data_IF_433018554747
#
_entry.id   IF_433018554747
#
_cell.length_a   1.000
_cell.length_b   1.000
_cell.length_c   1.000
_cell.angle_alpha   90.00
_cell.angle_beta   90.00
_cell.angle_gamma   90.00
#
_symmetry.space_group_name_H-M   'P 1'
#
loop_
_entity.id
_entity.type
_entity.pdbx_description
1 polymer ?
#
# COMPACT_ATOMS: atom_id res chain seq x y z
N UNK A 1 68.57 -17.53 28.24
CA UNK A 1 68.18 -17.78 29.27
C UNK A 1 66.63 -18.02 29.28
N UNK A 2 66.68 -19.58 29.38
CA UNK A 2 66.39 -20.34 29.73
C UNK A 2 65.08 -20.24 30.93
N UNK A 3 63.90 -20.97 30.98
CA UNK A 3 63.90 -22.57 30.73
C UNK A 3 62.74 -23.00 30.91
N UNK A 4 61.83 -24.06 30.20
CA UNK A 4 61.51 -25.29 30.41
C UNK A 4 59.71 -25.09 30.88
N UNK A 5 58.61 -25.45 30.61
CA UNK A 5 59.00 -27.31 29.92
C UNK A 5 57.69 -27.64 31.42
N UNK A 6 56.57 -27.86 31.03
CA UNK A 6 55.83 -28.99 31.98
C UNK A 6 54.88 -29.77 30.85
N UNK A 7 55.31 -30.44 30.33
CA UNK A 7 54.12 -31.53 29.90
C UNK A 7 53.41 -32.30 30.86
N UNK A 8 51.88 -32.19 30.92
CA UNK A 8 51.54 -32.79 31.69
C UNK A 8 49.74 -33.94 30.99
N UNK A 9 50.28 -34.46 30.82
CA UNK A 9 49.61 -35.87 30.07
C UNK A 9 48.15 -35.61 31.53
N UNK A 10 46.89 -36.01 30.31
CA UNK A 10 45.72 -35.70 31.24
C UNK A 10 44.78 -37.26 30.06
N UNK A 11 45.16 -38.34 29.92
CA UNK A 11 44.67 -39.47 29.57
C UNK A 11 44.28 -40.39 30.36
N UNK A 12 42.72 -40.47 30.29
CA UNK A 12 42.25 -41.26 31.10
C UNK A 12 41.27 -40.74 32.63
N UNK A 13 40.37 -40.83 31.81
CA UNK A 13 38.72 -41.29 33.05
C UNK A 13 37.52 -40.71 32.54
N UNK A 14 37.49 -41.08 31.21
CA UNK A 14 35.84 -40.85 30.20
C UNK A 14 35.20 -42.12 31.51
N UNK A 15 34.06 -41.84 31.98
CA UNK A 15 33.51 -42.74 33.15
C UNK A 15 32.54 -42.96 31.59
N UNK A 16 31.85 -44.58 31.69
CA UNK A 16 30.99 -45.10 30.87
C UNK A 16 29.55 -44.62 30.91
N UNK A 17 29.37 -44.16 32.56
CA UNK A 17 28.15 -43.87 32.52
C UNK A 17 27.57 -42.28 32.26
N UNK A 18 29.01 -41.55 31.90
CA UNK A 18 28.46 -40.27 30.99
C UNK A 18 28.30 -39.89 29.77
N UNK A 19 28.69 -41.14 29.30
CA UNK A 19 28.40 -41.45 27.65
C UNK A 19 27.13 -41.80 27.38
N UNK A 20 26.27 -42.55 28.62
CA UNK A 20 24.95 -42.66 28.40
C UNK A 20 24.08 -42.01 28.57
N UNK A 21 24.19 -40.83 29.73
CA UNK A 21 23.56 -40.04 29.60
C UNK A 21 23.46 -38.47 28.63
N UNK A 22 25.09 -38.86 28.37
CA UNK A 22 24.74 -37.47 27.29
C UNK A 22 24.29 -38.19 25.50
N UNK A 23 24.20 -39.41 25.40
CA UNK A 23 23.33 -39.58 24.45
C UNK A 23 22.02 -39.96 24.65
N UNK A 24 21.27 -40.08 25.39
CA UNK A 24 19.84 -39.37 26.10
C UNK A 24 19.36 -38.10 26.41
N UNK A 25 20.48 -37.36 26.33
CA UNK A 25 20.50 -35.77 25.80
C UNK A 25 19.81 -35.18 24.68
N UNK A 26 21.07 -36.13 24.01
CA UNK A 26 21.17 -35.95 22.63
C UNK A 26 19.88 -36.03 22.02
N UNK A 27 19.12 -37.36 22.34
CA UNK A 27 18.12 -37.71 21.51
C UNK A 27 16.56 -37.72 22.17
N UNK A 28 16.60 -36.47 23.58
CA UNK A 28 15.32 -36.01 23.67
C UNK A 28 15.91 -34.12 22.93
N UNK A 29 17.07 -33.52 22.58
CA UNK A 29 17.46 -32.63 22.09
C UNK A 29 16.03 -32.91 20.40
N UNK A 30 16.78 -33.73 20.30
CA UNK A 30 16.25 -33.99 18.27
C UNK A 30 14.93 -34.13 18.55
N UNK A 31 14.11 -35.05 19.59
CA UNK A 31 13.11 -34.58 19.47
C UNK A 31 12.08 -33.40 19.87
N UNK A 32 12.57 -32.50 20.26
CA UNK A 32 12.40 -31.28 21.11
C UNK A 32 12.39 -30.35 19.55
N UNK A 33 13.16 -30.47 18.28
CA UNK A 33 13.36 -29.97 17.27
C UNK A 33 12.82 -29.88 16.08
N UNK A 34 12.01 -30.93 16.12
CA UNK A 34 11.32 -31.42 14.68
C UNK A 34 9.86 -31.35 15.37
N UNK A 35 9.22 -30.71 16.36
CA UNK A 35 7.79 -30.41 17.24
C UNK A 35 7.51 -29.14 16.57
N UNK A 36 8.34 -28.20 15.70
CA UNK A 36 8.14 -26.61 15.22
C UNK A 36 7.11 -27.35 13.84
N UNK A 37 6.09 -27.55 13.52
CA UNK A 37 4.97 -27.28 12.80
C UNK A 37 4.87 -26.10 12.25
N UNK A 38 6.19 -26.25 11.17
CA UNK A 38 6.05 -24.56 10.42
C UNK A 38 4.45 -24.92 9.77
N UNK A 39 3.65 -24.15 10.52
CA UNK A 39 2.35 -24.01 9.19
C UNK A 39 2.53 -23.41 7.81
N UNK A 40 2.76 -24.57 7.03
CA UNK A 40 3.23 -23.70 5.63
C UNK A 40 1.50 -22.57 5.63
N UNK A 41 2.07 -21.46 5.40
CA UNK A 41 0.97 -20.42 5.04
C UNK A 41 0.90 -20.54 3.99
N UNK A 42 -0.01 -21.08 3.41
CA UNK A 42 -0.93 -21.66 2.25
C UNK A 42 -1.01 -20.01 1.42
N UNK A 43 -0.19 -20.03 0.71
CA UNK A 43 -0.47 -18.30 0.22
C UNK A 43 -1.62 -18.54 -0.41
N UNK A 44 -2.58 -17.43 -1.01
CA UNK A 44 -3.82 -17.77 -1.72
C UNK A 44 -3.25 -17.00 -3.13
N UNK A 45 -2.99 -17.92 -3.85
CA UNK A 45 -3.06 -18.21 -5.28
C UNK A 45 -4.02 -16.67 -5.53
N UNK A 46 -3.24 -15.56 -6.50
CA UNK A 46 -4.29 -14.74 -6.69
C UNK A 46 -4.77 -14.44 -7.94
N UNK A 47 -5.70 -14.77 -8.45
CA UNK A 47 -6.03 -15.16 -10.13
C UNK A 47 -6.10 -13.86 -10.71
N UNK A 48 -6.02 -13.02 -11.54
CA UNK A 48 -5.65 -11.88 -11.70
C UNK A 48 -7.37 -12.31 -11.69
N UNK A 49 -8.16 -11.10 -11.63
CA UNK A 49 -9.68 -11.05 -11.51
C UNK A 49 -9.72 -9.88 -12.78
N UNK A 50 -10.74 -9.55 -13.60
CA UNK A 50 -10.91 -8.36 -14.00
C UNK A 50 -9.86 -7.12 -13.57
N UNK A 51 -9.74 -6.30 -14.89
CA UNK A 51 -9.08 -5.12 -14.40
C UNK A 51 -10.05 -4.64 -13.34
N UNK A 52 -8.76 -4.37 -12.56
CA UNK A 52 -9.85 -3.29 -11.66
C UNK A 52 -9.35 -1.88 -11.69
N UNK A 53 -10.66 -0.77 -11.81
CA UNK A 53 -10.64 0.44 -11.87
C UNK A 53 -11.18 1.38 -10.70
N UNK A 54 -10.30 1.20 -10.16
CA UNK A 54 -10.74 2.20 -8.37
C UNK A 54 -10.39 3.51 -8.57
N UNK A 55 -11.30 3.72 -7.24
CA UNK A 55 -11.03 5.69 -6.61
C UNK A 55 -10.20 5.15 -5.45
N UNK A 56 -8.87 6.37 -5.21
CA UNK A 56 -9.16 6.14 -3.33
C UNK A 56 -10.46 7.47 -2.64
N UNK A 57 -10.51 6.43 -1.47
CA UNK A 57 -11.60 7.07 -1.21
C UNK A 57 -11.50 7.17 0.19
N UNK A 58 -11.31 8.23 0.76
CA UNK A 58 -11.19 8.88 2.09
C UNK A 58 -12.68 10.45 2.42
N UNK A 59 -12.91 10.23 3.72
CA UNK A 59 -14.18 10.66 4.15
C UNK A 59 -13.88 12.21 5.03
N UNK A 60 -12.27 12.34 4.72
CA UNK A 60 -12.12 13.89 5.82
C UNK A 60 -12.03 14.84 4.71
N UNK A 61 -13.61 14.68 4.67
CA UNK A 61 -13.54 15.91 3.60
C UNK A 61 -14.26 17.30 4.55
N UNK A 62 -14.15 18.34 3.98
CA UNK A 62 -14.69 19.55 4.57
C UNK A 62 -13.77 20.14 5.50
N UNK A 63 -14.47 20.04 7.10
CA UNK A 63 -13.71 20.26 8.06
C UNK A 63 -12.92 19.10 9.25
N UNK A 64 -13.18 18.20 7.91
CA UNK A 64 -12.86 17.25 8.75
C UNK A 64 -11.20 16.66 8.70
N UNK A 65 -10.14 15.89 9.61
CA UNK A 65 -9.32 15.88 9.61
C UNK A 65 -8.89 13.99 10.49
N UNK A 66 -8.04 13.10 9.54
CA UNK A 66 -7.80 12.44 10.21
C UNK A 66 -6.66 12.47 11.74
N UNK A 67 -6.18 13.58 11.92
CA UNK A 67 -5.72 13.65 13.00
C UNK A 67 -6.38 14.38 14.26
N UNK A 68 -7.49 14.73 13.85
CA UNK A 68 -8.07 15.63 15.11
C UNK A 68 -9.94 15.22 15.02
N UNK A 69 -10.09 14.90 16.33
CA UNK A 69 -11.57 15.14 16.84
C UNK A 69 -12.77 14.09 15.91
N UNK A 70 -13.03 14.59 15.42
CA UNK A 70 -14.48 14.48 14.27
C UNK A 70 -14.11 13.93 13.86
N UNK A 71 -15.09 12.19 13.38
CA UNK A 71 -15.03 11.13 12.20
C UNK A 71 -15.89 11.30 11.81
N UNK A 72 -15.96 10.97 10.22
CA UNK A 72 -16.79 11.15 9.68
C UNK A 72 -18.64 10.23 10.03
N UNK A 73 -19.36 10.33 9.95
CA UNK A 73 -20.69 10.04 9.62
C UNK A 73 -21.10 9.33 9.03
N UNK A 74 -22.00 8.10 9.20
CA UNK A 74 -22.72 7.00 8.29
C UNK A 74 -23.60 7.85 7.18
N UNK A 75 -23.84 8.47 7.16
CA UNK A 75 -24.86 9.96 6.64
C UNK A 75 -23.80 10.54 5.41
N UNK A 76 -22.73 11.05 5.88
CA UNK A 76 -21.50 11.47 5.17
C UNK A 76 -20.91 10.68 4.15
N UNK A 77 -20.77 9.17 4.44
CA UNK A 77 -20.00 8.42 3.89
C UNK A 77 -20.94 7.91 2.84
N UNK A 78 -22.55 7.52 3.17
CA UNK A 78 -23.91 7.31 1.87
C UNK A 78 -23.26 8.60 1.06
N UNK A 79 -23.41 9.69 1.58
CA UNK A 79 -23.68 10.66 0.58
C UNK A 79 -22.38 10.76 -0.06
N UNK A 80 -20.99 10.43 -0.20
CA UNK A 80 -19.94 10.53 -0.51
C UNK A 80 -20.17 9.32 -1.65
N UNK A 81 -20.20 8.17 -0.94
CA UNK A 81 -20.45 6.87 -2.09
C UNK A 81 -21.71 7.01 -3.30
N UNK A 82 -22.59 7.56 -2.72
CA UNK A 82 -23.48 7.86 -3.90
C UNK A 82 -23.35 9.44 -4.84
N UNK A 83 -22.44 10.03 -4.55
CA UNK A 83 -21.82 11.13 -5.24
C UNK A 83 -20.75 10.50 -6.14
N UNK A 84 -20.34 9.34 -6.01
CA UNK A 84 -19.00 9.04 -6.48
C UNK A 84 -19.41 8.32 -7.74
N UNK A 85 -20.37 6.93 -7.08
CA UNK A 85 -21.03 6.28 -8.30
C UNK A 85 -21.94 6.67 -9.27
N UNK A 86 -22.80 8.49 -8.72
CA UNK A 86 -23.62 8.66 -9.91
C UNK A 86 -22.88 9.55 -10.68
N UNK A 87 -21.68 9.83 -10.30
CA UNK A 87 -20.67 11.02 -11.33
C UNK A 87 -19.56 10.52 -11.85
N UNK A 88 -19.06 9.62 -11.76
CA UNK A 88 -18.08 8.87 -12.40
C UNK A 88 -18.42 6.90 -12.26
N UNK A 89 -17.34 6.30 -13.64
CA UNK A 89 -17.50 4.98 -13.50
C UNK A 89 -17.09 3.94 -12.54
N UNK A 90 -16.33 4.35 -11.28
CA UNK A 90 -15.91 3.85 -10.21
C UNK A 90 -16.61 3.32 -9.76
N UNK A 91 -16.76 1.56 -9.18
CA UNK A 91 -17.20 0.71 -8.56
C UNK A 91 -15.99 -0.18 -7.96
N UNK A 92 -15.14 0.48 -7.43
CA UNK A 92 -13.93 -0.17 -6.49
C UNK A 92 -13.48 0.98 -6.04
N UNK A 93 -13.18 0.81 -4.13
CA UNK A 93 -12.78 2.19 -4.24
C UNK A 93 -11.01 1.59 -3.22
N UNK A 94 -10.73 2.12 -3.00
CA UNK A 94 -9.69 2.26 -1.78
C UNK A 94 -8.99 2.95 -0.72
N UNK A 95 -9.41 2.26 0.55
CA UNK A 95 -9.68 2.60 1.83
C UNK A 95 -8.59 3.13 2.69
N UNK A 96 -8.20 4.31 3.40
CA UNK A 96 -7.20 4.37 4.34
C UNK A 96 -7.39 4.04 5.78
N UNK A 97 -7.93 3.19 5.87
CA UNK A 97 -7.80 2.47 7.62
C UNK A 97 -9.81 1.97 7.74
N UNK A 98 -9.40 1.75 9.36
CA UNK A 98 -10.73 0.57 9.35
C UNK A 98 -11.52 1.25 10.87
N UNK A 99 -10.49 2.23 11.53
CA UNK A 99 -10.97 2.82 13.00
C UNK A 99 -11.74 3.75 12.57
N UNK A 100 -12.11 4.46 13.85
CA UNK A 100 -12.92 5.70 13.80
C UNK A 100 -14.26 6.38 13.38
N UNK A 101 -14.95 5.01 12.90
CA UNK A 101 -16.02 4.94 12.29
C UNK A 101 -16.14 4.55 10.36
N UNK A 102 -14.94 4.41 10.69
CA UNK A 102 -14.00 4.10 9.12
C UNK A 102 -14.97 2.70 8.70
N UNK A 103 -15.18 1.97 9.50
CA UNK A 103 -15.35 0.90 9.40
C UNK A 103 -17.05 0.22 9.16
N UNK A 104 -18.16 1.59 8.95
CA UNK A 104 -18.86 1.86 8.25
C UNK A 104 -18.99 1.95 6.48
N UNK A 105 -17.43 2.34 6.02
CA UNK A 105 -17.50 2.11 4.83
C UNK A 105 -17.48 0.71 4.02
N UNK A 106 -17.71 0.16 4.82
CA UNK A 106 -17.85 -1.34 4.19
C UNK A 106 -19.06 -1.94 4.30
N UNK A 107 -19.82 -1.61 4.97
CA UNK A 107 -21.43 -1.87 4.83
C UNK A 107 -22.17 -1.07 3.62
N UNK A 108 -21.63 0.47 3.92
CA UNK A 108 -22.29 1.43 2.44
C UNK A 108 -21.78 0.65 1.33
N UNK A 109 -20.66 0.49 1.37
CA UNK A 109 -20.00 -0.05 -0.36
C UNK A 109 -20.61 -1.64 -0.31
N UNK A 110 -20.65 -2.77 0.48
CA UNK A 110 -21.79 -3.62 0.18
C UNK A 110 -23.11 -3.48 -0.57
N UNK A 111 -23.91 -2.81 0.01
CA UNK A 111 -25.50 -1.94 -0.02
C UNK A 111 -25.47 -1.88 -1.54
N UNK A 112 -24.04 -0.92 -2.30
CA UNK A 112 -24.12 -0.44 -3.61
C UNK A 112 -23.10 -1.48 -4.77
N UNK A 113 -22.85 -2.42 -3.82
CA UNK A 113 -21.81 -3.49 -4.98
C UNK A 113 -20.67 -3.01 -4.84
N UNK A 114 -20.03 -2.29 -4.35
CA UNK A 114 -18.44 -1.30 -4.53
C UNK A 114 -17.39 -2.80 -4.11
N UNK A 115 -16.54 -2.98 -4.56
CA UNK A 115 -15.55 -3.83 -4.39
C UNK A 115 -14.88 -2.50 -3.56
N UNK A 116 -13.92 -3.30 -2.20
CA UNK A 116 -13.10 -2.41 -1.62
C UNK A 116 -11.72 -3.13 -1.60
N UNK A 117 -10.39 -2.24 -1.71
CA UNK A 117 -9.11 -2.50 -1.25
C UNK A 117 -9.35 -1.90 0.18
N UNK A 118 -9.14 -2.22 0.99
CA UNK A 118 -8.91 -2.25 2.37
C UNK A 118 -7.38 -1.75 3.29
N UNK A 119 -7.25 -0.54 3.29
CA UNK A 119 -5.81 -0.52 4.23
C UNK A 119 -5.95 -0.24 5.25
N UNK A 120 -5.22 -1.27 5.88
CA UNK A 120 -5.24 -1.09 7.73
C UNK A 120 -3.93 0.03 7.65
N UNK A 121 -4.14 1.06 8.83
CA UNK A 121 -3.31 1.98 8.51
C UNK A 121 -2.23 1.61 9.63
N UNK A 122 -1.25 2.30 9.10
CA UNK A 122 -0.39 1.77 10.15
C UNK A 122 0.79 3.09 10.25
N UNK A 123 1.48 3.13 11.58
CA UNK A 123 2.07 4.41 11.90
C UNK A 123 2.69 4.15 13.38
N UNK A 124 3.57 4.78 13.96
CA UNK A 124 4.14 5.11 15.26
C UNK A 124 3.84 4.74 16.12
N UNK A 125 2.56 4.63 16.41
CA UNK A 125 1.76 4.01 17.83
C UNK A 125 1.27 2.60 17.80
N UNK A 126 1.88 1.92 17.90
CA UNK A 126 1.75 0.64 17.76
C UNK A 126 0.78 -0.30 18.54
N UNK A 127 0.02 0.36 19.91
CA UNK A 127 -1.72 -0.05 20.10
C UNK A 127 -2.41 0.67 18.75
N UNK A 128 -2.17 1.54 18.59
CA UNK A 128 -3.20 2.02 17.37
C UNK A 128 -3.15 1.06 16.03
N UNK A 129 -2.17 0.57 15.82
CA UNK A 129 -1.87 -0.34 14.90
C UNK A 129 -2.23 -2.14 15.47
N UNK A 130 -2.12 -2.17 16.48
CA UNK A 130 -2.57 -3.85 16.90
C UNK A 130 -4.32 -3.12 16.74
N UNK A 131 -4.87 -2.24 17.23
CA UNK A 131 -6.86 -1.92 16.75
C UNK A 131 -6.83 -2.16 15.45
N UNK A 132 -5.80 -1.68 14.65
CA UNK A 132 -6.08 -1.68 12.91
C UNK A 132 -6.31 -2.88 12.35
N UNK A 133 -5.11 -3.49 13.12
CA UNK A 133 -5.15 -5.55 13.03
C UNK A 133 -6.28 -6.06 13.25
N UNK A 134 -6.99 -5.80 14.25
CA UNK A 134 -8.05 -6.35 15.11
C UNK A 134 -9.41 -6.10 14.44
N UNK A 135 -9.45 -5.34 13.99
CA UNK A 135 -10.33 -4.31 13.04
C UNK A 135 -10.38 -4.91 12.16
N UNK A 136 -9.37 -4.82 11.34
CA UNK A 136 -9.61 -5.54 10.06
C UNK A 136 -9.48 -7.16 9.59
N UNK A 137 -9.37 -7.64 10.83
CA UNK A 137 -9.75 -9.06 10.51
C UNK A 137 -11.09 -8.98 10.51
N UNK A 138 -11.49 -8.26 11.52
CA UNK A 138 -12.82 -8.11 12.05
C UNK A 138 -13.76 -8.25 10.60
N UNK A 139 -13.31 -6.72 10.02
CA UNK A 139 -14.43 -6.42 8.56
C UNK A 139 -13.89 -7.35 7.44
N UNK A 140 -12.46 -7.58 7.12
CA UNK A 140 -12.10 -8.97 6.54
C UNK A 140 -12.83 -9.95 5.98
N UNK A 141 -13.55 -10.41 7.47
CA UNK A 141 -14.41 -11.71 7.55
C UNK A 141 -15.29 -11.25 7.36
N UNK A 142 -16.45 -10.15 8.16
CA UNK A 142 -17.96 -9.57 7.53
C UNK A 142 -17.77 -9.46 6.30
N UNK A 143 -17.40 -8.82 5.76
CA UNK A 143 -17.18 -8.79 4.04
C UNK A 143 -16.00 -9.30 3.14
N UNK A 144 -16.44 -10.56 3.37
CA UNK A 144 -15.51 -11.06 2.09
C UNK A 144 -15.42 -11.10 0.94
N UNK A 145 -16.97 -11.06 0.63
CA UNK A 145 -17.22 -10.67 -1.18
C UNK A 145 -16.85 -8.90 -1.67
N UNK A 146 -17.24 -8.26 -0.82
CA UNK A 146 -16.73 -6.73 -0.35
C UNK A 146 -15.00 -6.53 -0.64
N UNK A 147 -14.74 -6.76 0.76
CA UNK A 147 -13.33 -6.34 0.52
C UNK A 147 -12.45 -7.50 -0.44
N UNK A 148 -11.86 -7.08 -1.17
CA UNK A 148 -11.14 -7.65 -2.33
C UNK A 148 -10.03 -7.98 -2.22
N UNK A 149 -9.05 -6.72 -1.47
CA UNK A 149 -7.68 -7.02 -0.97
C UNK A 149 -7.48 -6.53 -0.06
N UNK A 150 -6.40 -6.66 0.94
CA UNK A 150 -5.87 -5.84 1.97
C UNK A 150 -4.47 -5.54 1.91
N UNK A 151 -4.55 -4.59 2.46
CA UNK A 151 -3.01 -3.91 2.98
C UNK A 151 -2.82 -3.54 4.62
N UNK A 152 -1.36 -4.02 4.90
CA UNK A 152 -1.01 -3.21 6.28
C UNK A 152 -0.37 -2.61 5.93
N UNK A 153 -0.76 -1.29 5.78
CA UNK A 153 -0.69 -0.18 6.08
C UNK A 153 -0.08 0.84 3.72
N UNK A 154 0.09 1.82 3.83
CA UNK A 154 0.22 2.70 2.92
C UNK A 154 1.60 3.45 2.96
N UNK A 155 2.60 3.20 2.12
CA UNK A 155 4.04 4.11 2.02
C UNK A 155 4.94 4.04 3.51
N UNK A 156 4.41 3.02 4.28
CA UNK A 156 5.09 2.60 5.62
C UNK A 156 6.81 2.50 5.53
N UNK A 157 7.01 1.97 4.48
CA UNK A 157 8.68 1.83 4.45
C UNK A 157 9.36 3.24 3.64
N UNK A 158 8.11 4.36 2.93
CA UNK A 158 8.41 5.38 2.54
C UNK A 158 8.72 6.10 3.88
N UNK A 159 8.14 6.27 4.33
CA UNK A 159 8.21 7.07 5.77
C UNK A 159 9.01 6.99 6.39
N UNK A 160 8.94 5.48 6.96
CA UNK A 160 9.98 4.82 8.36
C UNK A 160 11.26 4.14 7.75
N UNK A 161 10.73 4.19 7.14
CA UNK A 161 12.53 2.98 6.28
C UNK A 161 12.35 1.08 6.43
N UNK A 162 13.12 0.70 6.55
CA UNK A 162 12.99 -0.45 6.61
C UNK A 162 12.85 -1.47 7.98
N UNK A 163 12.67 -0.22 9.21
CA UNK A 163 13.18 -0.49 10.52
C UNK A 163 11.63 -1.08 10.70
N UNK A 164 10.44 -0.57 9.88
CA UNK A 164 8.94 -0.90 10.16
C UNK A 164 8.57 -2.35 9.51
N UNK A 165 9.56 -2.74 9.00
CA UNK A 165 9.41 -4.42 8.17
C UNK A 165 8.64 -5.14 9.56
N UNK A 166 9.28 -5.44 10.62
CA UNK A 166 9.14 -6.05 11.57
C UNK A 166 7.20 -6.06 11.85
N UNK A 167 6.60 -4.53 11.87
CA UNK A 167 5.55 -4.17 12.26
C UNK A 167 4.45 -4.47 10.87
N UNK A 168 4.83 -4.18 9.61
CA UNK A 168 4.38 -4.77 8.40
C UNK A 168 4.15 -6.24 8.81
N UNK A 169 5.28 -6.85 8.98
CA UNK A 169 5.16 -8.40 9.19
C UNK A 169 4.10 -8.83 9.97
N UNK A 170 4.42 -8.40 11.05
CA UNK A 170 3.34 -8.81 11.95
C UNK A 170 2.05 -8.58 11.86
N UNK A 171 1.32 -7.28 10.86
CA UNK A 171 0.05 -7.32 10.63
C UNK A 171 -0.33 -8.45 9.63
N UNK A 172 0.82 -8.73 8.68
CA UNK A 172 0.17 -9.61 7.84
C UNK A 172 0.28 -10.95 8.25
N UNK A 173 1.12 -11.37 8.99
CA UNK A 173 1.04 -12.83 9.71
C UNK A 173 0.05 -12.82 10.80
N UNK A 174 -0.54 -12.16 11.64
CA UNK A 174 -2.13 -11.58 12.31
C UNK A 174 -2.97 -12.43 10.95
N UNK A 175 -3.20 -11.05 10.23
CA UNK A 175 -4.30 -11.16 8.82
C UNK A 175 -4.46 -12.85 8.91
N UNK A 176 -3.17 -13.89 8.24
CA UNK A 176 -2.85 -14.85 7.98
C UNK A 176 -3.58 -15.98 9.37
N UNK A 177 -3.21 -15.82 10.44
CA UNK A 177 -3.38 -16.59 11.17
C UNK A 177 -4.64 -16.20 11.89
N UNK A 178 -5.47 -15.38 11.25
CA UNK A 178 -6.50 -15.35 11.69
C UNK A 178 -7.85 -16.14 10.34
N UNK A 179 -6.52 -16.43 9.68
CA UNK A 179 -7.65 -17.18 8.55
C UNK A 179 -8.46 -16.23 7.31
N UNK A 180 -8.23 -15.03 7.37
CA UNK A 180 -8.22 -13.79 6.52
C UNK A 180 -7.80 -14.43 5.01
N UNK A 181 -9.06 -14.82 4.20
CA UNK A 181 -8.91 -15.65 2.84
C UNK A 181 -8.79 -14.24 1.19
N UNK A 182 -8.58 -13.34 1.86
CA UNK A 182 -8.22 -11.98 0.82
C UNK A 182 -6.69 -11.52 0.32
N UNK A 183 -6.16 -11.80 -0.37
CA UNK A 183 -4.78 -11.42 -0.78
C UNK A 183 -4.06 -10.34 -0.06
N UNK A 184 -3.19 -10.54 0.99
CA UNK A 184 -2.86 -8.81 1.68
C UNK A 184 -1.12 -9.08 0.85
N UNK A 185 -0.90 -7.66 1.16
CA UNK A 185 0.01 -6.73 0.71
C UNK A 185 0.18 -5.95 1.63
N UNK A 186 1.36 -4.60 1.78
CA UNK A 186 1.76 -3.27 2.35
C UNK A 186 2.02 -2.72 0.51
N UNK A 187 1.13 -1.59 1.10
CA UNK A 187 1.24 -0.73 -0.17
C UNK A 187 2.71 0.18 -0.22
N UNK A 188 3.20 0.49 -0.85
CA UNK A 188 4.53 1.60 -0.97
C UNK A 188 4.74 2.17 -2.61
N UNK A 189 5.66 2.80 -2.25
CA UNK A 189 6.01 3.65 -3.52
C UNK A 189 6.89 2.63 -4.73
N UNK A 190 6.71 2.93 -6.06
CA UNK A 190 7.70 1.93 -7.35
C UNK A 190 9.02 1.79 -6.50
N UNK A 191 9.67 2.94 -5.89
CA UNK A 191 10.63 3.09 -5.76
C UNK A 191 10.97 1.81 -4.86
N UNK A 192 10.80 1.69 -3.53
CA UNK A 192 10.50 1.24 -2.08
C UNK A 192 10.22 -0.69 -2.82
N UNK A 193 9.39 -0.94 -4.26
CA UNK A 193 9.91 -2.54 -4.52
C UNK A 193 10.49 -2.48 -5.72
N UNK A 194 11.27 -1.77 -6.14
CA UNK A 194 12.60 -1.47 -6.74
C UNK A 194 14.20 -1.94 -6.14
N UNK A 195 13.70 -1.91 -4.54
CA UNK A 195 15.00 -1.67 -3.71
C UNK A 195 15.58 -0.64 -3.97
N UNK A 196 15.01 0.70 -4.03
CA UNK A 196 15.60 1.85 -4.12
C UNK A 196 17.03 2.06 -5.06
N UNK A 197 16.65 1.29 -6.43
CA UNK A 197 17.71 1.35 -7.32
C UNK A 197 16.95 1.17 -8.33
N UNK A 198 17.41 2.29 -9.73
CA UNK A 198 17.16 2.57 -11.45
C UNK A 198 17.00 1.27 -12.11
N UNK A 199 17.59 0.32 -11.84
CA UNK A 199 17.84 -0.60 -12.28
C UNK A 199 16.83 -1.85 -11.91
N UNK A 200 15.74 -1.43 -11.02
CA UNK A 200 14.69 -1.82 -10.22
C UNK A 200 14.86 -3.30 -10.29
N UNK A 201 15.45 -3.67 -8.99
CA UNK A 201 15.97 -4.91 -8.45
C UNK A 201 14.39 -5.19 -7.79
N UNK A 202 14.58 -7.14 -7.25
CA UNK A 202 13.58 -7.43 -6.36
C UNK A 202 13.85 -7.27 -4.63
N UNK A 203 12.91 -6.96 -3.76
CA UNK A 203 13.26 -6.47 -2.72
C UNK A 203 13.07 -7.87 -1.58
N UNK A 204 13.92 -7.88 -0.88
CA UNK A 204 13.39 -9.10 -0.10
C UNK A 204 11.46 -9.61 0.75
N UNK A 205 12.01 -8.20 0.60
CA UNK A 205 10.20 -8.12 1.59
C UNK A 205 9.33 -8.55 0.83
N UNK A 206 9.52 -8.56 -0.96
CA UNK A 206 8.52 -8.97 -1.44
C UNK A 206 8.07 -10.49 -1.17
N UNK A 207 8.77 -11.28 -0.51
CA UNK A 207 8.98 -12.77 -0.02
C UNK A 207 7.21 -12.52 0.64
N UNK A 208 7.24 -12.04 1.42
CA UNK A 208 5.86 -11.71 2.62
C UNK A 208 4.86 -11.49 1.99
N UNK A 209 4.34 -10.60 0.76
CA UNK A 209 3.02 -10.32 0.79
C UNK A 209 2.47 -11.24 -0.42
N UNK A 210 1.06 -10.99 -0.69
CA UNK A 210 0.49 -11.85 -1.76
C UNK A 210 0.64 -11.27 -3.19
N UNK A 211 0.77 -9.80 -2.87
CA UNK A 211 0.72 -8.79 -4.56
C UNK A 211 1.25 -8.03 -4.49
N UNK A 212 1.33 -7.29 -5.15
CA UNK A 212 2.40 -5.85 -5.27
C UNK A 212 1.24 -4.93 -5.74
N UNK A 213 1.24 -3.74 -3.99
CA UNK A 213 0.56 -2.13 -4.15
C UNK A 213 1.32 -1.10 -4.37
N UNK A 214 1.36 -0.61 -5.18
CA UNK A 214 2.61 0.47 -5.68
C UNK A 214 1.76 1.70 -6.26
N UNK A 215 2.79 2.88 -5.46
CA UNK A 215 2.02 4.41 -5.62
C UNK A 215 3.23 4.75 -6.77
N UNK A 216 2.55 5.46 -7.88
CA UNK A 216 3.19 6.08 -8.97
C UNK A 216 2.59 7.80 -9.18
N UNK A 217 3.48 8.84 -8.69
CA UNK A 217 3.46 9.88 -8.95
C UNK A 217 4.43 10.57 -9.91
N UNK A 218 4.45 10.73 -11.38
CA UNK A 218 4.75 11.70 -11.90
C UNK A 218 5.19 13.27 -11.14
N UNK A 219 4.13 13.50 -10.51
CA UNK A 219 4.36 15.23 -10.21
C UNK A 219 5.51 15.34 -8.80
N UNK A 220 5.55 14.02 -8.27
CA UNK A 220 6.54 13.73 -7.15
C UNK A 220 8.03 14.11 -7.15
N UNK A 221 8.07 12.96 -8.45
CA UNK A 221 9.14 12.70 -9.21
C UNK A 221 9.56 13.63 -9.83
N UNK A 222 9.29 14.82 -10.04
CA UNK A 222 9.86 16.08 -10.59
C UNK A 222 10.18 16.83 -9.30
N UNK A 223 9.92 16.90 -8.38
CA UNK A 223 9.58 17.41 -7.10
C UNK A 223 11.30 16.68 -6.29
N UNK A 224 10.53 15.61 -6.23
CA UNK A 224 11.96 14.99 -4.91
C UNK A 224 12.80 14.22 -5.82
N UNK A 225 12.99 13.47 -6.59
CA UNK A 225 14.03 12.55 -7.40
C UNK A 225 15.05 13.54 -7.87
N UNK A 226 14.90 13.84 -8.54
CA UNK A 226 15.87 15.32 -9.66
C UNK A 226 17.08 14.13 -9.94
N UNK A 227 16.19 13.04 -10.43
CA UNK A 227 16.94 12.02 -11.40
C UNK A 227 16.13 11.85 -12.52
N UNK A 228 15.03 12.35 -13.24
CA UNK A 228 14.58 12.20 -14.03
C UNK A 228 14.70 13.66 -14.98
N UNK A 229 14.30 13.73 -16.06
CA UNK A 229 13.99 15.09 -16.73
C UNK A 229 12.68 15.49 -16.46
N UNK A 230 12.13 16.50 -16.45
CA UNK A 230 10.75 17.17 -15.75
C UNK A 230 9.81 15.95 -16.85
N UNK A 231 8.59 15.67 -16.73
CA UNK A 231 7.58 14.96 -16.41
C UNK A 231 6.51 15.37 -16.53
N UNK A 232 6.33 16.00 -17.37
CA UNK A 232 4.71 17.15 -18.46
C UNK A 232 3.61 15.82 -18.17
N UNK A 233 2.34 16.55 -18.11
CA UNK A 233 1.03 15.56 -17.77
C UNK A 233 0.93 14.95 -19.16
N UNK A 234 0.87 15.67 -20.17
CA UNK A 234 1.28 14.40 -21.36
C UNK A 234 2.39 13.24 -21.51
N UNK A 235 3.18 12.81 -20.73
CA UNK A 235 4.28 12.17 -20.28
C UNK A 235 3.79 11.12 -19.24
N UNK A 236 3.27 11.72 -18.34
CA UNK A 236 2.90 10.90 -17.05
C UNK A 236 2.44 9.66 -16.92
N UNK A 237 1.20 9.32 -18.44
CA UNK A 237 1.14 7.82 -18.26
C UNK A 237 1.62 7.04 -18.85
N UNK A 238 3.01 7.48 -19.70
CA UNK A 238 4.55 6.77 -20.03
C UNK A 238 4.70 6.42 -18.92
N UNK A 239 5.19 7.35 -17.93
CA UNK A 239 5.87 6.79 -17.05
C UNK A 239 5.25 6.03 -15.94
N UNK A 240 3.86 6.08 -15.77
CA UNK A 240 3.64 5.14 -14.75
C UNK A 240 3.13 3.69 -15.65
N UNK A 241 3.43 3.41 -16.70
CA UNK A 241 3.33 2.31 -17.76
C UNK A 241 4.88 1.68 -17.44
N UNK A 242 6.02 2.80 -17.52
CA UNK A 242 7.00 2.33 -17.95
C UNK A 242 7.54 2.00 -16.45
N UNK A 243 6.78 2.31 -14.97
CA UNK A 243 7.23 1.81 -13.72
C UNK A 243 6.97 0.23 -13.45
N UNK A 244 5.32 -0.20 -13.83
CA UNK A 244 4.43 -1.24 -13.98
C UNK A 244 5.45 -1.97 -14.59
N UNK A 245 5.91 -2.11 -15.83
CA UNK A 245 6.58 -2.65 -16.62
C UNK A 245 8.03 -3.35 -15.77
N UNK A 246 8.54 -2.09 -15.34
CA UNK A 246 9.80 -2.88 -14.20
C UNK A 246 9.04 -3.33 -13.42
N UNK A 247 8.35 -3.34 -12.44
CA UNK A 247 7.87 -4.48 -11.31
C UNK A 247 6.98 -5.92 -12.37
N UNK A 248 6.11 -5.54 -12.87
CA UNK A 248 5.70 -6.83 -13.75
C UNK A 248 7.06 -7.74 -14.36
N UNK A 249 7.88 -6.98 -14.49
CA UNK A 249 9.46 -7.90 -15.01
C UNK A 249 10.22 -8.53 -13.97
N UNK A 250 10.29 -7.75 -12.35
CA UNK A 250 10.87 -8.27 -11.50
C UNK A 250 10.18 -9.38 -10.48
N UNK A 251 8.78 -9.16 -10.77
CA UNK A 251 7.65 -9.83 -9.98
C UNK A 251 6.62 -10.63 -10.91
N UNK A 252 6.90 -11.21 -11.73
CA UNK A 252 6.11 -11.97 -13.09
C UNK A 252 5.18 -12.80 -12.36
N UNK A 253 5.17 -13.43 -11.09
CA UNK A 253 4.59 -14.26 -10.25
C UNK A 253 3.51 -13.60 -9.32
N UNK A 254 3.31 -12.33 -9.48
CA UNK A 254 2.73 -11.53 -8.43
C UNK A 254 1.57 -10.89 -9.37
N UNK A 255 0.45 -10.91 -8.76
CA UNK A 255 -0.36 -9.40 -9.21
C UNK A 255 0.06 -8.25 -8.60
N UNK A 256 0.29 -7.32 -9.82
CA UNK A 256 0.91 -6.00 -9.27
C UNK A 256 -0.24 -4.81 -10.04
N UNK A 257 -0.79 -3.88 -8.92
CA UNK A 257 -2.01 -2.80 -8.93
C UNK A 257 -1.29 -1.66 -8.83
N UNK A 258 -1.34 -0.69 -9.69
CA UNK A 258 -1.09 0.54 -9.44
C UNK A 258 -2.10 1.37 -8.45
N UNK A 259 -1.45 0.99 -7.19
CA UNK A 259 -2.49 1.75 -5.92
C UNK A 259 -2.77 2.95 -5.80
N UNK A 260 -1.77 3.87 -6.54
CA UNK A 260 -2.37 5.04 -6.44
C UNK A 260 -1.56 6.35 -7.44
N UNK A 261 -1.91 6.92 -8.43
CA UNK A 261 -1.85 7.68 -9.17
C UNK A 261 -2.58 9.14 -9.20
N UNK A 262 -1.97 10.17 -9.69
CA UNK A 262 -3.00 11.32 -9.83
C UNK A 262 -2.45 12.20 -10.63
N UNK A 263 -3.01 13.32 -10.59
CA UNK A 263 -2.34 15.06 -11.03
C UNK A 263 -3.36 15.89 -10.32
N UNK A 264 -2.62 17.19 -9.93
CA UNK A 264 -3.08 17.99 -9.41
C UNK A 264 -4.62 18.84 -10.39
N UNK A 265 -5.39 19.51 -9.92
CA UNK A 265 -6.74 20.35 -11.02
C UNK A 265 -6.31 21.73 -10.51
N UNK A 266 -5.42 22.13 -9.22
CA UNK A 266 -5.21 23.79 -9.31
C UNK A 266 -4.17 22.98 -8.08
N UNK A 267 -4.19 24.52 -7.05
CA UNK A 267 -4.25 25.90 -7.83
C UNK A 267 -4.13 26.08 -9.41
N UNK A 268 -4.88 26.75 -10.22
CA UNK A 268 -3.99 27.45 -11.79
C UNK A 268 -2.93 28.13 -11.00
N UNK A 269 -1.82 27.54 -12.02
CA UNK A 269 -0.70 27.84 -12.57
C UNK A 269 0.46 27.06 -11.37
N UNK A 270 -0.46 26.38 -10.31
CA UNK A 270 0.62 25.74 -10.04
C UNK A 270 1.36 25.04 -10.65
N UNK A 271 2.99 24.10 -9.89
CA UNK A 271 3.51 23.53 -11.01
C UNK A 271 4.74 22.71 -9.94
N UNK A 272 5.00 20.92 -10.37
CA UNK A 272 6.05 20.59 -9.84
C UNK A 272 7.20 21.17 -10.46
N UNK A 273 8.07 21.15 -9.60
CA UNK A 273 9.14 22.02 -10.15
C UNK A 273 10.76 20.94 -9.84
N UNK A 274 11.70 21.05 -10.74
CA UNK A 274 12.56 19.83 -10.74
C UNK A 274 13.64 20.78 -9.58
N UNK A 275 14.16 20.81 -8.33
CA UNK A 275 14.99 20.46 -7.59
C UNK A 275 16.37 21.14 -8.29
N UNK A 276 17.03 19.88 -8.95
CA UNK A 276 18.03 20.05 -9.56
C UNK A 276 18.14 21.42 -10.11
N UNK A 277 17.28 21.87 -11.63
CA UNK A 277 17.37 22.55 -12.49
C UNK A 277 16.81 23.48 -12.53
N UNK A 278 15.47 24.01 -11.04
CA UNK A 278 14.50 24.95 -10.83
C UNK A 278 13.86 24.70 -12.48
N UNK A 279 13.43 23.82 -13.39
CA UNK A 279 12.75 23.56 -14.41
C UNK A 279 10.99 23.46 -13.76
N UNK A 280 10.06 24.07 -13.72
CA UNK A 280 8.60 23.83 -14.19
C UNK A 280 7.75 22.86 -14.92
N UNK A 281 8.00 21.93 -14.39
CA UNK A 281 7.51 20.24 -15.25
C UNK A 281 6.36 19.90 -15.13
N UNK A 282 5.49 20.28 -14.04
CA UNK A 282 4.20 19.61 -14.20
C UNK A 282 3.42 20.92 -14.15
N UNK A 283 2.26 21.17 -14.67
CA UNK A 283 1.47 22.11 -14.43
C UNK A 283 -0.25 21.45 -14.22
N UNK A 284 -0.33 22.04 -12.99
CA UNK A 284 -1.66 21.99 -11.95
C UNK A 284 -2.82 22.23 -12.60
N UNK A 285 -3.88 21.88 -13.44
CA UNK A 285 -5.21 22.11 -14.44
C UNK A 285 -6.20 21.23 -14.20
N UNK A 286 -7.28 21.36 -14.93
CA UNK A 286 -8.27 20.45 -14.70
C UNK A 286 -8.29 19.56 -15.76
N UNK A 287 -7.78 20.12 -17.12
CA UNK A 287 -7.39 19.47 -18.50
C UNK A 287 -6.38 18.73 -18.23
N UNK A 288 -5.25 19.44 -17.42
CA UNK A 288 -3.82 18.26 -17.28
C UNK A 288 -4.88 17.02 -16.34
N UNK A 289 -5.70 16.90 -15.20
CA UNK A 289 -5.71 15.91 -14.27
C UNK A 289 -6.65 14.87 -15.36
N UNK A 290 -7.50 15.50 -15.99
CA UNK A 290 -8.41 15.02 -17.13
C UNK A 290 -7.18 14.08 -17.60
N UNK A 291 -6.68 14.25 -18.64
CA UNK A 291 -5.54 13.77 -19.80
C UNK A 291 -4.89 12.74 -19.00
N UNK A 292 -4.26 13.02 -17.71
CA UNK A 292 -3.54 12.00 -17.26
C UNK A 292 -4.18 10.95 -16.49
N UNK A 293 -5.20 10.97 -16.03
CA UNK A 293 -6.46 9.86 -15.60
C UNK A 293 -6.75 9.28 -16.76
N UNK A 294 -7.20 9.70 -17.71
CA UNK A 294 -8.39 9.00 -19.04
C UNK A 294 -6.65 8.17 -19.73
N UNK A 295 -5.31 9.03 -20.05
CA UNK A 295 -4.66 8.41 -20.71
C UNK A 295 -3.88 7.49 -20.30
N UNK A 296 -3.50 6.79 -18.63
CA UNK A 296 -3.41 6.22 -17.68
C UNK A 296 -4.24 5.36 -17.54
N UNK A 297 -5.41 5.23 -18.18
CA UNK A 297 -6.70 4.17 -17.75
C UNK A 297 -6.76 3.38 -18.52
N UNK A 298 -6.73 4.36 -20.28
CA UNK A 298 -6.68 3.78 -21.72
C UNK A 298 -5.37 2.94 -21.42
N UNK A 299 -3.90 3.11 -20.66
CA UNK A 299 -2.87 2.21 -21.13
C UNK A 299 -3.16 1.16 -20.49
N UNK A 300 -3.83 1.52 -19.36
CA UNK A 300 -3.94 0.11 -17.85
C UNK A 300 -4.93 -0.89 -19.02
N UNK A 301 -6.07 -0.49 -19.54
CA UNK A 301 -6.69 -1.50 -20.29
C UNK A 301 -6.16 -2.30 -21.30
N UNK A 302 -5.60 -1.76 -21.91
CA UNK A 302 -4.07 -2.38 -22.71
C UNK A 302 -3.92 -3.21 -22.50
N UNK A 303 -2.70 -3.40 -21.51
CA UNK A 303 -2.18 -3.93 -20.84
C UNK A 303 -2.98 -4.89 -20.06
N UNK A 304 -4.08 -4.90 -19.66
CA UNK A 304 -5.12 -5.55 -18.33
C UNK A 304 -4.53 -5.48 -16.98
N UNK A 305 -4.38 -4.37 -16.82
CA UNK A 305 -3.43 -4.11 -15.31
C UNK A 305 -4.47 -2.93 -14.91
N UNK A 306 -4.66 -3.01 -13.44
CA UNK A 306 -5.47 -2.52 -12.55
C UNK A 306 -4.82 -1.04 -11.66
N UNK A 307 -5.29 -0.61 -11.56
CA UNK A 307 -5.16 1.15 -10.86
C UNK A 307 -6.05 1.81 -10.63
N UNK A 308 -6.26 2.09 -9.47
CA UNK A 308 -6.80 3.59 -8.34
C UNK A 308 -5.80 4.81 -8.80
N UNK A 309 -7.26 5.62 -9.21
CA UNK A 309 -6.70 7.08 -8.98
C UNK A 309 -6.50 7.84 -7.72
N UNK A 310 -5.97 8.90 -7.42
CA UNK A 310 -5.39 9.23 -6.42
C UNK A 310 -6.22 10.84 -7.13
N UNK A 311 -7.41 11.27 -6.05
CA UNK A 311 -8.57 10.68 -4.94
C UNK A 311 -10.04 10.84 -5.83
N UNK A 312 -10.36 10.58 -4.46
CA UNK A 312 -12.22 10.77 -5.24
C UNK A 312 -12.95 12.07 -4.83
N UNK A 313 -12.43 12.22 -3.79
CA UNK A 313 -12.35 13.70 -2.97
C UNK A 313 -11.52 14.52 -2.52
N UNK A 314 -11.50 15.87 -3.05
CA UNK A 314 -10.28 16.82 -2.17
C UNK A 314 -10.27 16.93 -0.20
N UNK A 315 -9.38 16.45 -0.01
CA UNK A 315 -9.07 16.94 1.49
C UNK A 315 -8.68 18.03 1.70
N UNK A 316 -9.73 18.75 2.41
CA UNK A 316 -9.01 20.52 2.62
C UNK A 316 -7.77 20.37 3.94
N UNK A 317 -7.56 19.35 4.39
CA UNK A 317 -6.61 19.38 5.44
C UNK A 317 -4.97 19.31 5.06
N UNK A 318 -5.11 18.70 3.78
CA UNK A 318 -3.92 18.46 3.51
C UNK A 318 -3.11 19.32 2.75
N UNK A 319 -3.34 20.53 2.27
CA UNK A 319 -2.46 21.55 2.16
C UNK A 319 -1.09 22.03 3.30
N UNK A 320 -1.92 21.78 4.24
CA UNK A 320 -0.64 22.10 5.97
C UNK A 320 0.27 21.36 5.54
N UNK A 321 0.19 19.82 4.90
CA UNK A 321 1.21 19.19 4.96
C UNK A 321 1.68 19.05 3.31
N UNK A 322 0.90 18.92 2.81
CA UNK A 322 1.40 18.35 0.83
C UNK A 322 1.81 19.66 0.40
N UNK A 323 1.00 21.19 1.16
CA UNK A 323 1.41 22.07 0.24
C UNK A 323 0.39 22.66 -0.54
N UNK A 324 0.43 23.86 -1.04
CA UNK A 324 -0.83 24.56 -2.08
C UNK A 324 -1.72 23.87 -2.79
N UNK A 325 -1.07 22.59 -3.47
CA UNK A 325 -1.79 21.79 -4.40
C UNK A 325 -2.71 20.35 -3.42
N UNK A 326 -1.89 20.21 -2.37
CA UNK A 326 -2.87 19.46 -1.70
C UNK A 326 -4.29 18.95 -1.61
N UNK A 327 -5.17 19.68 -1.58
CA UNK A 327 -6.58 19.63 -1.77
C UNK A 327 -7.37 19.57 -3.16
N UNK A 328 -6.19 19.47 -4.15
CA UNK A 328 -6.37 19.80 -5.98
C UNK A 328 -6.25 17.98 -6.16
N UNK A 329 -5.95 17.35 -5.47
CA UNK A 329 -5.88 15.83 -6.13
C UNK A 329 -7.63 15.10 -6.69
N UNK A 330 -8.62 15.81 -5.69
CA UNK A 330 -9.73 15.44 -6.21
C UNK A 330 -10.19 15.33 -6.95
N UNK A 331 -11.00 14.24 -7.74
CA UNK A 331 -12.47 13.86 -8.45
C UNK A 331 -13.41 15.26 -8.49
N UNK A 332 -13.72 15.24 -7.22
CA UNK A 332 -14.64 16.00 -6.65
C UNK A 332 -14.42 16.96 -5.48
N UNK A 333 -15.08 17.49 -5.90
CA UNK A 333 -14.91 18.63 -4.43
C UNK A 333 -14.94 17.99 -2.66
N UNK A 334 -14.93 18.37 -1.79
CA UNK A 334 -14.23 18.03 -0.44
C UNK A 334 -15.61 18.67 0.12
N UNK A 335 -16.32 19.79 -0.13
CA UNK A 335 -17.38 20.26 -0.32
C UNK A 335 -18.64 20.09 -0.27
N UNK A 336 -19.92 20.14 0.11
CA UNK A 336 -21.71 20.09 -0.42
C UNK A 336 -21.56 21.14 -1.84
N UNK A 337 -21.65 20.88 -2.60
CA UNK A 337 -22.78 19.95 -2.96
C UNK A 337 -21.71 18.18 -3.57
N UNK A 338 -20.57 18.33 -3.24
CA UNK A 338 -19.17 17.85 -3.92
C UNK A 338 -19.29 17.60 -5.31
N UNK A 339 -19.20 18.72 -6.03
CA UNK A 339 -19.38 18.75 -7.15
C UNK A 339 -17.84 18.17 -8.09
N UNK A 340 -18.40 17.17 -9.17
CA UNK A 340 -17.03 16.53 -9.36
C UNK A 340 -16.35 17.41 -10.73
N UNK A 341 -14.92 17.92 -10.75
CA UNK A 341 -14.38 18.97 -11.62
C UNK A 341 -13.94 18.35 -12.96
N UNK A 342 -14.19 16.78 -13.03
CA UNK A 342 -14.12 16.57 -14.55
C UNK A 342 -15.71 15.78 -14.49
N UNK A 343 -15.73 15.55 -16.00
CA UNK A 343 -16.90 13.93 -16.78
C UNK A 343 -15.26 13.33 -17.50
N UNK A 344 -15.17 12.38 -16.35
CA UNK A 344 -13.96 11.36 -17.16
C UNK A 344 -14.65 10.23 -18.15
N UNK A 345 -14.13 9.91 -19.54
CA UNK A 345 -14.60 8.85 -20.33
C UNK A 345 -13.52 7.78 -20.05
N UNK A 346 -13.55 7.05 -19.19
CA UNK A 346 -13.02 5.94 -19.23
C UNK A 346 -13.88 4.31 -19.44
N UNK A 347 -13.14 3.58 -20.01
CA UNK A 347 -13.88 2.36 -20.63
C UNK A 347 -14.02 1.67 -19.63
N UNK A 348 -15.10 1.05 -19.30
CA UNK A 348 -15.31 0.16 -18.14
C UNK A 348 -14.79 -1.41 -17.91
#
# INVERSE_FOLDING_TARGET
>A
MDRNGLHLDIIGLINEDFMKHFSLFLTLLTVLVFGQNAYAVKRVKVTPQNTLQCAAFSTYVGTLTPNFGAHPSKELIDTLLDQLIKKTPFRCIMTYGVLNGLDAIFTAAEARHIKVIAILWLDDDININSQSIEKGIEVAKAFPKTIIRLSCGSEVRTRHGNIYDGEISRCIDSLHKAGVTQPITTIDTWWEWCNRSLECQQTSFASKVDWIGTNIFPWWENEYSGIYSCIPANKAADFHIARLEDLHRIYPDKEVIMTEFGWPNGPENSSSTNLKTGERCGIASKSNQKLVIESTFKQLAKKKWSGTVFEAFSENWKPAEEGPFGNSWGLCQGTPPYACVNQLNIAR
#
